data_IF_885982206481
#
_entry.id   IF_885982206481
#
_cell.length_a   1.000
_cell.length_b   1.000
_cell.length_c   1.000
_cell.angle_alpha   90.00
_cell.angle_beta   90.00
_cell.angle_gamma   90.00
#
_symmetry.space_group_name_H-M   'P 1'
#
loop_
_entity.id
_entity.type
_entity.pdbx_description
1 polymer ?
#
# COMPACT_ATOMS: atom_id res chain seq x y z
N UNK A 1 -29.67 -18.74 20.24
CA UNK A 1 -28.40 -17.72 20.30
C UNK A 1 -28.50 -17.50 18.99
N UNK A 2 -29.35 -17.95 17.32
CA UNK A 2 -29.00 -17.64 16.23
C UNK A 2 -29.39 -16.10 15.64
N UNK A 3 -30.42 -15.45 16.44
CA UNK A 3 -30.51 -13.79 16.04
C UNK A 3 -29.75 -13.09 16.19
N UNK A 4 -29.08 -13.10 17.27
CA UNK A 4 -28.22 -12.20 17.35
C UNK A 4 -26.83 -11.99 16.08
N UNK A 5 -26.48 -13.11 15.73
CA UNK A 5 -25.58 -13.06 14.39
C UNK A 5 -26.16 -12.35 13.32
N UNK A 6 -27.35 -13.04 13.13
CA UNK A 6 -27.53 -12.21 11.73
C UNK A 6 -27.82 -10.84 11.74
N UNK A 7 -28.44 -10.26 12.95
CA UNK A 7 -28.50 -8.53 13.11
C UNK A 7 -26.85 -8.18 13.25
N UNK A 8 -25.57 -8.75 13.83
CA UNK A 8 -24.38 -8.67 13.46
C UNK A 8 -23.64 -8.76 12.08
N UNK A 9 -23.97 -9.20 11.34
CA UNK A 9 -23.69 -9.77 9.95
C UNK A 9 -24.24 -8.21 9.49
N UNK A 10 -26.00 -8.17 9.53
CA UNK A 10 -26.29 -6.92 9.30
C UNK A 10 -25.72 -5.56 9.23
N UNK A 11 -25.42 -4.95 10.35
CA UNK A 11 -24.52 -4.32 10.93
C UNK A 11 -23.13 -3.44 10.32
N UNK A 12 -22.37 -4.86 10.02
CA UNK A 12 -20.98 -5.29 9.18
C UNK A 12 -21.28 -4.88 8.14
N UNK A 13 -22.25 -5.76 7.42
CA UNK A 13 -22.46 -5.28 5.92
C UNK A 13 -22.95 -3.85 5.76
N UNK A 14 -23.58 -3.39 6.52
CA UNK A 14 -24.37 -2.07 6.16
C UNK A 14 -23.14 -0.70 7.05
N UNK A 15 -22.15 -1.11 7.23
CA UNK A 15 -20.95 -0.67 7.70
C UNK A 15 -20.17 -0.32 6.18
N UNK A 16 -19.42 -1.58 5.75
CA UNK A 16 -19.06 -1.85 4.83
C UNK A 16 -19.63 -1.18 3.40
N UNK A 17 -20.83 -1.01 3.19
CA UNK A 17 -21.42 -0.42 1.91
C UNK A 17 -21.16 1.23 2.16
N UNK A 18 -21.36 1.74 3.18
CA UNK A 18 -21.41 3.02 3.69
C UNK A 18 -19.54 3.31 3.68
N UNK A 19 -18.81 2.78 4.12
CA UNK A 19 -17.42 2.74 3.81
C UNK A 19 -16.84 2.60 2.25
N UNK A 20 -17.61 1.85 1.58
CA UNK A 20 -17.38 1.74 -0.05
C UNK A 20 -18.35 3.12 -0.76
N UNK A 21 -19.51 3.29 -0.70
CA UNK A 21 -20.35 4.99 -1.07
C UNK A 21 -19.17 5.92 -0.47
N UNK A 22 -18.28 6.04 0.49
CA UNK A 22 -17.58 7.20 0.71
C UNK A 22 -16.40 7.29 -0.09
N UNK A 23 -15.89 6.31 -0.33
CA UNK A 23 -14.40 5.69 -1.19
C UNK A 23 -14.72 6.33 -2.53
N UNK A 24 -16.06 5.64 -2.83
CA UNK A 24 -16.16 6.01 -4.75
C UNK A 24 -16.94 7.81 -4.43
N UNK A 25 -17.16 8.36 -3.74
CA UNK A 25 -16.94 9.45 -3.77
C UNK A 25 -15.90 10.67 -3.65
N UNK A 26 -14.89 9.85 -2.35
CA UNK A 26 -13.79 10.63 -2.39
C UNK A 26 -13.23 10.41 -3.86
N UNK A 27 -13.35 9.40 -4.79
CA UNK A 27 -12.49 9.06 -5.64
C UNK A 27 -13.00 9.92 -6.73
N UNK A 28 -14.75 10.29 -6.93
CA UNK A 28 -15.09 10.82 -7.67
C UNK A 28 -14.68 12.73 -7.81
N UNK A 29 -14.61 12.99 -6.37
CA UNK A 29 -14.19 14.44 -6.07
C UNK A 29 -12.91 14.51 -6.93
N UNK A 30 -11.81 13.51 -6.47
CA UNK A 30 -10.61 13.48 -6.79
C UNK A 30 -9.82 13.49 -8.28
N UNK A 31 -10.68 12.96 -9.26
CA UNK A 31 -11.42 12.87 -10.52
C UNK A 31 -11.72 14.17 -11.02
N UNK A 32 -12.61 14.54 -10.31
CA UNK A 32 -13.10 16.26 -11.02
C UNK A 32 -12.27 17.37 -10.78
N UNK A 33 -11.59 17.28 -9.59
CA UNK A 33 -10.81 18.25 -8.65
C UNK A 33 -8.36 17.97 -9.75
N UNK A 34 -9.01 17.01 -10.59
CA UNK A 34 -7.61 16.86 -10.77
C UNK A 34 -6.16 16.64 -9.63
N UNK A 35 -6.91 15.90 -8.62
CA UNK A 35 -6.31 16.21 -7.45
C UNK A 35 -5.32 14.53 -7.26
N UNK A 36 -4.14 15.39 -6.73
CA UNK A 36 -2.99 14.23 -6.46
C UNK A 36 -3.55 12.73 -5.71
N UNK A 37 -3.60 11.55 -6.68
CA UNK A 37 -4.29 10.71 -5.81
C UNK A 37 -3.94 10.00 -4.94
N UNK A 38 -2.18 9.78 -4.42
CA UNK A 38 -1.40 9.33 -3.43
C UNK A 38 -1.76 10.69 -2.06
N UNK A 39 -1.55 11.83 -2.43
CA UNK A 39 -2.31 13.01 -1.60
C UNK A 39 -3.67 12.60 -0.83
N UNK A 40 -4.32 12.69 -1.35
CA UNK A 40 -6.17 12.61 -1.19
C UNK A 40 -6.44 10.99 -0.49
N UNK A 41 -5.65 10.12 -1.15
CA UNK A 41 -6.12 8.76 -0.99
C UNK A 41 -5.09 7.72 -0.75
N UNK A 42 -4.03 8.20 -0.18
CA UNK A 42 -3.21 7.36 0.71
C UNK A 42 -2.41 6.47 -0.37
N UNK A 43 -2.34 6.76 -1.54
CA UNK A 43 -2.17 5.66 -2.63
C UNK A 43 -0.43 5.62 -2.25
N UNK A 44 -0.15 4.26 -2.47
CA UNK A 44 1.44 4.09 -2.60
C UNK A 44 2.57 5.21 -4.13
N UNK A 45 3.19 5.28 -3.62
CA UNK A 45 4.19 5.93 -5.35
C UNK A 45 5.16 4.90 -5.22
N UNK A 46 5.88 4.65 -6.26
CA UNK A 46 7.09 3.72 -6.29
C UNK A 46 8.09 4.14 -7.43
N UNK A 47 9.02 5.24 -6.97
CA UNK A 47 9.89 5.43 -7.98
C UNK A 47 11.62 4.37 -8.75
N UNK A 48 11.77 4.11 -9.11
CA UNK A 48 12.48 3.23 -9.70
C UNK A 48 13.74 3.90 -10.67
N UNK A 49 15.07 3.93 -10.04
CA UNK A 49 15.80 4.52 -10.65
C UNK A 49 17.01 3.62 -11.58
N UNK A 50 16.36 3.10 -12.54
CA UNK A 50 16.99 1.54 -12.93
C UNK A 50 16.38 0.87 -12.09
N UNK A 51 17.13 -0.67 -12.13
CA UNK A 51 17.18 -1.56 -11.36
C UNK A 51 18.06 -1.55 -10.25
N UNK A 52 18.47 -0.75 -9.88
CA UNK A 52 19.38 -0.19 -8.58
C UNK A 52 18.94 0.30 -7.39
N UNK A 53 17.83 0.91 -7.44
CA UNK A 53 17.19 1.73 -6.51
C UNK A 53 15.51 2.12 -6.80
N UNK A 54 15.06 1.44 -5.79
CA UNK A 54 13.62 1.85 -5.42
C UNK A 54 13.54 2.32 -4.23
N UNK A 55 12.49 4.06 -4.48
CA UNK A 55 11.80 4.41 -3.31
C UNK A 55 10.39 4.42 -3.18
N UNK A 56 9.84 4.05 -2.48
CA UNK A 56 8.69 4.27 -2.30
C UNK A 56 7.92 4.53 -0.92
N UNK A 57 6.89 5.86 -1.15
CA UNK A 57 6.12 6.48 -0.51
C UNK A 57 4.78 5.91 0.41
N UNK A 58 4.54 6.83 1.22
CA UNK A 58 3.35 5.77 2.20
C UNK A 58 3.61 4.62 2.47
N UNK A 59 5.05 4.41 3.21
CA UNK A 59 5.80 3.14 3.72
C UNK A 59 4.87 3.56 5.20
N UNK A 60 4.26 2.22 5.85
CA UNK A 60 3.84 1.73 7.11
C UNK A 60 4.58 0.93 8.42
N UNK A 61 4.70 0.17 7.67
CA UNK A 61 6.27 -1.06 8.44
C UNK A 61 6.72 -2.15 7.25
N UNK A 62 7.86 -1.99 7.57
CA UNK A 62 8.71 -3.71 6.99
C UNK A 62 8.39 -4.42 7.83
N UNK A 63 8.05 -5.46 6.43
CA UNK A 63 7.61 -6.76 6.85
C UNK A 63 9.00 -8.18 6.93
N UNK A 64 10.00 -7.50 5.80
CA UNK A 64 10.96 -8.64 5.92
C UNK A 64 11.59 -7.77 5.36
N UNK A 65 13.09 -8.26 5.58
CA UNK A 65 14.26 -7.72 4.74
C UNK A 65 15.51 -8.54 4.83
N UNK A 66 15.74 -9.48 3.85
CA UNK A 66 16.47 -10.10 3.43
C UNK A 66 17.34 -9.71 2.29
N UNK A 67 18.81 -10.28 1.99
CA UNK A 67 19.65 -10.14 0.79
C UNK A 67 18.57 -9.95 -0.46
N UNK A 68 17.41 -11.28 -0.53
CA UNK A 68 17.39 -11.46 -1.74
C UNK A 68 15.66 -11.08 -1.89
N UNK A 69 14.85 -10.79 -0.98
CA UNK A 69 13.34 -9.84 -0.68
C UNK A 69 13.72 -9.08 0.36
N UNK A 70 12.95 -8.27 0.01
CA UNK A 70 12.36 -7.10 1.14
C UNK A 70 11.09 -6.97 0.67
N UNK A 71 9.88 -7.21 1.53
CA UNK A 71 8.56 -7.37 1.62
C UNK A 71 8.02 -5.62 2.80
N UNK A 72 7.75 -5.06 2.01
CA UNK A 72 7.52 -3.38 2.84
C UNK A 72 5.71 -3.64 3.24
N UNK A 73 5.12 -3.19 3.87
CA UNK A 73 3.92 -2.40 3.69
C UNK A 73 3.54 -0.90 3.91
N UNK A 74 2.41 -1.23 2.58
CA UNK A 74 2.12 0.11 2.50
C UNK A 74 0.47 0.96 3.28
N UNK A 75 -0.13 1.82 2.72
CA UNK A 75 -1.25 2.07 3.30
C UNK A 75 -2.29 1.09 2.46
N UNK A 76 -2.01 0.78 1.28
CA UNK A 76 -2.92 -0.16 0.86
C UNK A 76 -2.66 -1.91 0.35
N UNK A 77 -1.42 -1.46 -0.26
CA UNK A 77 -0.92 -2.81 -0.73
C UNK A 77 0.45 -3.45 -0.16
N UNK A 78 0.72 -4.75 0.05
CA UNK A 78 1.83 -5.43 0.57
C UNK A 78 3.00 -5.06 -0.59
N UNK A 79 4.02 -4.77 -0.67
CA UNK A 79 5.00 -4.94 -1.73
C UNK A 79 5.95 -5.57 -1.37
N UNK A 80 6.35 -6.49 -2.42
CA UNK A 80 7.01 -7.92 -2.60
C UNK A 80 8.64 -7.26 -3.78
N UNK A 81 9.42 -7.21 -3.09
CA UNK A 81 11.11 -6.72 -3.90
C UNK A 81 11.32 -7.72 -3.59
N UNK A 82 11.99 -8.55 -5.29
CA UNK A 82 12.98 -9.75 -5.14
C UNK A 82 14.01 -8.68 -6.39
N UNK A 83 15.51 -9.87 -5.47
CA UNK A 83 16.53 -9.10 -6.34
C UNK A 83 17.72 -9.74 -5.69
N UNK A 84 19.34 -9.36 -5.75
CA UNK A 84 20.10 -9.71 -5.02
C UNK A 84 20.40 -8.70 -4.57
N UNK A 85 21.38 -8.94 -3.18
CA UNK A 85 22.15 -7.63 -2.45
C UNK A 85 20.78 -6.48 -2.24
N UNK A 86 19.88 -6.96 -1.90
CA UNK A 86 18.89 -5.76 -1.42
C UNK A 86 19.25 -5.34 -0.42
N UNK A 87 19.52 -3.92 -0.19
CA UNK A 87 19.39 -3.83 1.03
C UNK A 87 17.94 -2.36 1.49
N UNK A 88 18.17 -1.93 2.49
CA UNK A 88 17.64 -0.55 2.51
C UNK A 88 18.23 0.72 2.94
N UNK A 89 18.65 1.72 1.96
CA UNK A 89 19.28 2.50 1.87
C UNK A 89 19.01 3.47 3.05
N UNK A 90 17.41 3.80 3.10
CA UNK A 90 17.32 4.50 4.36
C UNK A 90 15.58 4.28 4.82
N UNK A 91 15.23 4.82 5.75
CA UNK A 91 13.77 5.01 6.11
C UNK A 91 13.13 5.87 6.86
N UNK A 92 12.25 6.35 6.57
CA UNK A 92 11.66 7.46 6.93
C UNK A 92 10.09 7.50 7.53
N UNK A 93 9.60 8.18 8.07
CA UNK A 93 8.40 8.04 8.29
C UNK A 93 7.49 7.57 7.35
N UNK A 94 7.55 8.05 6.31
CA UNK A 94 6.49 7.56 5.18
C UNK A 94 7.07 7.18 4.12
N UNK A 95 8.10 7.21 4.68
CA UNK A 95 9.28 6.64 2.64
C UNK A 95 10.52 5.74 2.76
N UNK A 96 10.39 4.78 2.17
CA UNK A 96 11.88 3.68 2.06
C UNK A 96 12.47 3.96 0.87
N UNK A 97 13.41 3.74 0.80
CA UNK A 97 14.49 3.22 -0.25
C UNK A 97 15.29 2.36 -0.49
N UNK A 98 15.20 1.37 -1.18
CA UNK A 98 16.01 0.16 -1.48
C UNK A 98 16.72 0.15 -2.77
N UNK A 99 18.00 -0.67 -1.84
CA UNK A 99 18.71 -0.78 -3.25
C UNK A 99 19.00 -1.75 -3.38
N UNK A 100 20.05 -2.31 -4.67
CA UNK A 100 20.40 -3.37 -4.71
C UNK A 100 19.90 -3.56 -6.05
N UNK A 101 19.88 -5.28 -6.69
CA UNK A 101 19.60 -5.39 -8.32
C UNK A 101 18.12 -6.36 -8.03
N UNK A 102 17.34 -5.35 -8.35
CA UNK A 102 16.07 -5.90 -8.35
C UNK A 102 15.41 -6.27 -9.80
N UNK A 103 14.90 -7.38 -9.38
CA UNK A 103 14.30 -8.69 -10.30
C UNK A 103 13.17 -8.33 -10.80
N UNK A 104 12.03 -8.40 -9.88
CA UNK A 104 10.85 -8.65 -9.58
C UNK A 104 10.36 -7.55 -8.75
N UNK A 105 9.13 -6.78 -8.43
CA UNK A 105 8.23 -5.91 -8.03
C UNK A 105 6.92 -6.75 -7.93
N UNK A 106 6.24 -7.42 -6.53
CA UNK A 106 4.78 -7.97 -6.71
C UNK A 106 3.92 -6.76 -5.48
N UNK A 107 2.73 -6.89 -6.30
CA UNK A 107 2.20 -6.05 -5.37
C UNK A 107 0.48 -6.89 -4.81
N UNK A 108 0.61 -7.14 -3.81
CA UNK A 108 -0.44 -7.89 -3.10
C UNK A 108 -1.39 -6.96 -2.55
N UNK A 109 -2.46 -8.15 -2.16
CA UNK A 109 -3.49 -7.34 -1.36
C UNK A 109 -3.26 -7.74 0.31
#
# INVERSE_FOLDING_TARGET
MKRNMKKRMRKQKKHQVKRDMKKQRAEHVVDCLHLPKDVVMGAELTQLSGNSEMQVRNFKKLLSCQENEICIQTGRHRIRITGRCLAMAYFASEEVKVTGCITSICYEE
#
